data_IF_579087388500
#
_entry.id   IF_579087388500
#
_cell.length_a   1.000
_cell.length_b   1.000
_cell.length_c   1.000
_cell.angle_alpha   90.00
_cell.angle_beta   90.00
_cell.angle_gamma   90.00
#
_symmetry.space_group_name_H-M   'P 1'
#
loop_
_entity.id
_entity.type
_entity.pdbx_description
1 polymer ?
#
# COMPACT_ATOMS: atom_id res chain seq x y z
N UNK A 1 53.86 -65.22 -44.23
CA UNK A 1 53.50 -63.55 -44.90
C UNK A 1 52.17 -63.52 -43.93
N UNK A 2 52.89 -62.29 -43.75
CA UNK A 2 51.82 -61.48 -42.28
C UNK A 2 51.01 -60.79 -42.80
N UNK A 3 49.89 -60.84 -42.21
CA UNK A 3 48.36 -59.95 -42.63
C UNK A 3 47.81 -59.72 -41.46
N UNK A 4 47.60 -58.12 -41.04
CA UNK A 4 47.14 -57.64 -40.34
C UNK A 4 45.77 -57.58 -39.65
N UNK A 5 45.36 -57.85 -38.67
CA UNK A 5 43.96 -57.33 -38.43
C UNK A 5 43.47 -56.63 -37.31
N UNK A 6 43.23 -55.30 -37.38
CA UNK A 6 43.20 -54.02 -36.46
C UNK A 6 42.34 -54.67 -35.72
N UNK A 7 42.55 -53.89 -34.08
CA UNK A 7 41.10 -54.19 -32.54
C UNK A 7 40.39 -53.16 -32.78
N UNK A 8 39.09 -53.64 -32.54
CA UNK A 8 37.85 -52.14 -32.92
C UNK A 8 37.44 -51.91 -31.53
N UNK A 9 37.37 -50.45 -31.91
CA UNK A 9 36.94 -49.48 -30.80
C UNK A 9 35.77 -49.82 -29.84
N UNK A 10 36.26 -50.11 -28.58
CA UNK A 10 35.12 -49.76 -27.34
C UNK A 10 34.29 -48.47 -27.38
N UNK A 11 32.76 -48.66 -27.38
CA UNK A 11 31.95 -47.75 -27.12
C UNK A 11 32.12 -47.53 -25.54
N UNK A 12 32.33 -46.48 -25.38
CA UNK A 12 31.50 -45.72 -24.33
C UNK A 12 30.08 -45.98 -24.47
N UNK A 13 29.26 -46.49 -23.16
CA UNK A 13 27.83 -45.97 -22.68
C UNK A 13 28.25 -44.69 -21.50
N UNK A 14 27.84 -43.73 -22.44
CA UNK A 14 27.43 -42.34 -22.08
C UNK A 14 25.76 -42.66 -20.74
N UNK A 15 25.96 -42.94 -20.51
CA UNK A 15 24.47 -42.96 -19.29
C UNK A 15 23.98 -41.80 -19.48
N UNK A 16 23.34 -41.59 -20.35
CA UNK A 16 22.40 -39.89 -20.27
C UNK A 16 21.46 -40.02 -19.22
N UNK A 17 21.64 -38.44 -18.65
CA UNK A 17 20.75 -38.00 -17.12
C UNK A 17 19.86 -38.60 -17.79
N UNK A 18 18.74 -39.30 -17.09
CA UNK A 18 17.26 -39.17 -17.47
C UNK A 18 16.90 -38.04 -16.77
N UNK A 19 16.00 -37.28 -17.81
CA UNK A 19 14.81 -36.71 -17.39
C UNK A 19 13.90 -36.78 -16.10
N UNK A 20 13.98 -35.84 -15.53
CA UNK A 20 12.94 -35.74 -14.09
C UNK A 20 11.99 -35.67 -14.63
N UNK A 21 10.86 -37.00 -14.42
CA UNK A 21 9.14 -36.99 -14.45
C UNK A 21 8.84 -36.17 -14.05
N UNK A 22 7.54 -35.75 -14.32
CA UNK A 22 6.01 -34.27 -13.91
C UNK A 22 6.14 -35.23 -12.30
N UNK A 23 6.20 -35.93 -12.06
CA UNK A 23 5.87 -36.41 -10.59
C UNK A 23 7.40 -35.81 -9.75
N UNK A 24 7.99 -36.12 -10.10
CA UNK A 24 9.14 -35.64 -9.19
C UNK A 24 9.52 -33.84 -9.10
N UNK A 25 8.68 -33.13 -9.62
CA UNK A 25 8.54 -31.51 -8.97
C UNK A 25 7.57 -31.66 -8.09
N UNK A 26 8.74 -31.60 -6.91
CA UNK A 26 8.26 -30.60 -5.52
C UNK A 26 7.38 -29.59 -6.01
N UNK A 27 5.92 -29.28 -5.50
CA UNK A 27 5.66 -28.28 -6.07
C UNK A 27 6.65 -26.51 -5.00
N UNK A 28 6.64 -25.71 -6.19
CA UNK A 28 7.40 -24.52 -5.98
C UNK A 28 6.23 -23.55 -5.40
N UNK A 29 6.03 -23.75 -3.86
CA UNK A 29 4.99 -23.08 -3.39
C UNK A 29 5.49 -21.51 -3.74
N UNK A 30 4.17 -20.41 -4.71
CA UNK A 30 4.21 -19.60 -4.84
C UNK A 30 4.74 -18.60 -3.82
N UNK A 31 5.68 -17.61 -4.63
CA UNK A 31 6.13 -16.20 -3.24
C UNK A 31 4.98 -16.02 -2.91
N UNK A 32 3.72 -15.97 -3.23
CA UNK A 32 2.56 -15.02 -2.46
C UNK A 32 1.85 -15.85 -1.36
N UNK A 33 1.60 -17.21 -1.83
CA UNK A 33 1.44 -18.37 -0.83
C UNK A 33 2.44 -18.48 0.26
N UNK A 34 3.93 -18.20 0.17
CA UNK A 34 4.89 -18.41 1.03
C UNK A 34 4.35 -17.47 2.16
N UNK A 35 4.12 -15.91 1.84
CA UNK A 35 3.56 -14.94 2.59
C UNK A 35 2.56 -14.73 3.09
N UNK A 36 1.21 -15.41 2.39
CA UNK A 36 -0.02 -15.85 3.13
C UNK A 36 0.50 -16.78 4.26
N UNK A 37 0.99 -18.21 4.50
CA UNK A 37 1.72 -18.69 5.04
C UNK A 37 2.23 -17.88 6.46
N UNK A 38 3.08 -16.96 6.41
CA UNK A 38 3.87 -16.67 7.40
C UNK A 38 2.65 -15.59 7.77
N UNK A 39 1.81 -14.69 7.28
CA UNK A 39 0.68 -14.14 7.51
C UNK A 39 -0.47 -14.69 9.09
N UNK A 40 -0.81 -15.79 8.33
CA UNK A 40 -1.26 -16.56 9.49
C UNK A 40 -0.89 -16.98 10.19
N UNK A 41 0.60 -17.26 10.32
CA UNK A 41 1.40 -17.42 11.62
C UNK A 41 1.84 -16.44 12.37
N UNK A 42 1.67 -15.46 12.03
CA UNK A 42 2.14 -14.36 13.12
C UNK A 42 0.42 -13.62 13.31
N UNK A 43 -0.41 -14.54 12.58
CA UNK A 43 -1.67 -13.87 13.08
C UNK A 43 -2.19 -14.64 14.77
N UNK A 44 -1.70 -15.98 14.41
CA UNK A 44 -2.18 -17.05 15.47
C UNK A 44 -0.85 -16.40 16.48
N UNK A 45 0.34 -15.95 16.49
CA UNK A 45 1.04 -15.75 17.43
C UNK A 45 0.76 -14.46 18.52
N UNK A 46 0.08 -13.44 17.09
CA UNK A 46 -0.67 -12.40 18.07
C UNK A 46 -1.91 -12.84 18.83
N UNK A 47 -2.62 -13.78 18.61
CA UNK A 47 -4.06 -14.40 19.30
C UNK A 47 -3.48 -14.65 20.74
N UNK A 48 -2.07 -15.46 20.47
CA UNK A 48 -1.54 -16.08 21.92
C UNK A 48 -0.64 -15.36 22.53
N UNK A 49 -0.15 -14.54 22.46
CA UNK A 49 0.78 -13.40 23.29
C UNK A 49 0.28 -12.40 23.99
N UNK A 50 0.85 -11.54 24.98
CA UNK A 50 0.42 -10.60 25.59
C UNK A 50 -0.15 -9.37 24.97
N UNK A 51 -0.59 -8.29 25.12
CA UNK A 51 -0.54 -7.15 24.88
C UNK A 51 0.39 -6.19 25.35
N UNK A 52 1.33 -5.34 24.13
CA UNK A 52 1.99 -4.37 24.61
C UNK A 52 2.92 -2.93 23.70
N UNK A 53 3.30 -2.21 23.77
CA UNK A 53 3.64 -1.34 23.24
C UNK A 53 5.16 -2.10 22.41
N UNK A 54 6.06 -2.24 23.18
CA UNK A 54 7.08 -2.92 22.82
C UNK A 54 7.21 -4.36 21.89
N UNK A 55 5.77 -4.93 21.96
CA UNK A 55 5.37 -6.29 21.62
C UNK A 55 5.04 -5.85 20.12
N UNK A 56 4.16 -4.47 20.26
CA UNK A 56 3.57 -3.73 18.99
C UNK A 56 5.08 -3.46 17.94
N UNK A 57 5.47 -2.78 18.28
CA UNK A 57 6.81 -2.37 17.92
C UNK A 57 7.59 -3.36 17.08
N UNK A 58 7.98 -4.81 18.26
CA UNK A 58 8.51 -5.79 17.24
C UNK A 58 7.71 -6.56 16.40
N UNK A 59 6.37 -6.45 16.53
CA UNK A 59 4.99 -6.85 15.50
C UNK A 59 5.36 -6.05 14.20
N UNK A 60 5.47 -4.98 14.00
CA UNK A 60 5.69 -4.11 13.07
C UNK A 60 6.52 -4.23 12.38
N UNK A 61 7.98 -4.54 12.74
CA UNK A 61 9.31 -4.94 12.10
C UNK A 61 9.35 -6.22 11.98
N UNK A 62 8.67 -7.32 12.42
CA UNK A 62 8.39 -8.72 11.21
C UNK A 62 7.56 -8.69 10.21
N UNK A 63 6.04 -8.00 10.60
CA UNK A 63 5.63 -7.87 9.55
C UNK A 63 6.07 -6.71 8.26
N UNK A 64 6.72 -6.18 8.25
CA UNK A 64 7.83 -5.46 7.22
C UNK A 64 8.42 -6.62 6.33
N UNK A 65 9.30 -7.16 7.29
CA UNK A 65 10.09 -8.17 6.78
C UNK A 65 9.02 -8.97 5.78
N UNK A 66 7.75 -9.68 6.32
CA UNK A 66 6.96 -10.20 5.98
C UNK A 66 6.78 -9.50 4.21
N UNK A 67 5.87 -8.17 4.18
CA UNK A 67 5.93 -7.67 3.60
C UNK A 67 6.72 -7.45 2.41
N UNK A 68 8.00 -7.49 3.01
CA UNK A 68 9.05 -7.30 1.48
C UNK A 68 9.01 -8.19 0.90
N UNK A 69 8.59 -9.37 0.91
CA UNK A 69 8.54 -10.30 0.03
C UNK A 69 7.38 -10.33 -0.76
N UNK A 70 6.91 -9.60 -0.37
CA UNK A 70 5.05 -9.45 -1.53
C UNK A 70 5.50 -8.78 -2.90
N UNK A 71 4.80 -9.11 -3.98
CA UNK A 71 5.26 -9.48 -5.44
C UNK A 71 3.60 -8.03 -5.33
N UNK A 72 4.17 -6.78 -6.37
CA UNK A 72 3.22 -5.80 -6.38
C UNK A 72 1.95 -5.46 -7.18
N UNK A 73 1.76 -7.22 -7.71
CA UNK A 73 0.55 -7.48 -8.37
C UNK A 73 -0.89 -7.56 -7.07
N UNK A 74 -0.22 -6.82 -6.01
CA UNK A 74 -1.48 -7.58 -4.42
C UNK A 74 -1.86 -6.52 -3.38
N UNK A 75 -2.60 -5.17 -4.60
CA UNK A 75 -3.02 -4.27 -4.16
C UNK A 75 -3.66 -4.30 -3.12
N UNK A 76 -5.05 -4.47 -3.30
CA UNK A 76 -5.69 -4.91 -1.97
C UNK A 76 -4.75 -5.42 -0.65
N UNK A 77 -4.34 -6.64 -1.11
CA UNK A 77 -3.50 -7.40 0.46
C UNK A 77 -2.82 -6.40 1.32
N UNK A 78 -1.99 -5.65 -0.19
CA UNK A 78 -1.06 -4.69 0.04
C UNK A 78 -1.26 -3.43 1.40
N UNK A 79 -2.65 -3.00 0.96
CA UNK A 79 -3.51 -1.91 1.52
C UNK A 79 -3.92 -2.30 2.78
N UNK A 80 -4.30 -3.50 3.36
CA UNK A 80 -4.40 -4.23 4.62
C UNK A 80 -3.25 -4.36 5.25
N UNK A 81 -2.20 -4.93 4.70
CA UNK A 81 -0.86 -4.70 5.61
C UNK A 81 -0.26 -3.42 5.50
N UNK A 82 -0.83 -2.42 5.17
CA UNK A 82 -0.02 -1.00 4.95
C UNK A 82 -1.02 -0.48 6.80
N UNK A 83 -2.35 -0.70 6.44
CA UNK A 83 -3.13 -0.47 7.66
C UNK A 83 -2.76 -0.97 8.54
N UNK A 84 -2.26 -2.22 8.86
CA UNK A 84 -1.96 -3.14 10.03
C UNK A 84 -0.35 -2.68 10.62
N UNK A 85 0.25 -2.12 9.93
CA UNK A 85 1.39 -1.85 10.28
C UNK A 85 1.36 -0.30 10.57
N UNK A 86 1.08 0.56 10.12
CA UNK A 86 0.44 1.80 11.00
C UNK A 86 0.08 2.23 12.06
N UNK A 87 -1.28 0.87 12.25
CA UNK A 87 -1.48 0.95 13.79
C UNK A 87 -0.58 -0.01 14.58
N UNK A 88 0.62 -0.82 14.15
CA UNK A 88 1.22 -1.64 15.34
C UNK A 88 2.24 -0.22 15.51
N UNK A 89 2.65 0.66 14.77
CA UNK A 89 3.55 1.85 15.09
C UNK A 89 2.98 2.70 15.72
N UNK A 90 1.72 2.62 15.91
CA UNK A 90 0.95 3.92 17.02
C UNK A 90 0.27 3.17 18.05
N UNK A 91 0.53 1.94 17.83
CA UNK A 91 0.29 1.17 19.41
C UNK A 91 1.78 1.11 20.32
N UNK A 92 2.82 1.43 19.16
CA UNK A 92 4.12 1.02 19.97
C UNK A 92 4.59 2.33 20.47
N UNK A 93 4.21 3.78 19.91
CA UNK A 93 5.17 4.91 19.90
C UNK A 93 4.40 5.65 21.57
N UNK A 94 3.15 5.69 21.32
CA UNK A 94 2.48 6.72 22.26
C UNK A 94 1.44 5.96 23.54
N UNK A 95 1.62 4.70 23.61
CA UNK A 95 0.82 4.07 24.76
C UNK A 95 -0.43 4.41 24.96
N UNK A 96 -1.30 5.35 24.49
CA UNK A 96 -2.70 6.13 24.41
C UNK A 96 -3.67 4.84 23.83
N UNK A 97 -3.43 4.21 22.88
CA UNK A 97 -4.24 3.20 22.42
C UNK A 97 -4.22 1.83 23.01
N UNK A 98 -5.31 1.15 23.21
CA UNK A 98 -4.97 0.00 24.12
C UNK A 98 -4.44 -1.31 23.31
N UNK A 99 -3.33 -1.62 23.24
CA UNK A 99 -2.15 -2.59 22.75
C UNK A 99 -3.14 -3.49 22.37
N UNK A 100 -4.11 -4.23 23.16
CA UNK A 100 -5.20 -5.38 23.09
C UNK A 100 -5.81 -5.23 22.30
N UNK A 101 -6.45 -4.57 21.97
CA UNK A 101 -7.50 -3.84 20.90
C UNK A 101 -7.02 -4.16 19.52
N UNK A 102 -5.68 -2.77 19.30
CA UNK A 102 -4.73 -3.11 17.91
C UNK A 102 -4.49 -4.53 17.42
N UNK A 103 -3.75 -5.02 18.22
CA UNK A 103 -3.24 -6.44 18.59
C UNK A 103 -4.30 -7.41 18.04
N UNK A 104 -5.90 -7.15 18.15
CA UNK A 104 -6.83 -8.44 18.25
C UNK A 104 -7.00 -7.63 16.78
N UNK A 105 -7.10 -6.55 16.52
CA UNK A 105 -7.63 -5.81 14.79
C UNK A 105 -6.74 -6.74 14.13
N UNK A 106 -5.64 -6.39 14.07
CA UNK A 106 -4.07 -6.45 12.89
C UNK A 106 -4.10 -8.14 12.79
N UNK A 107 -4.45 -8.47 13.92
CA UNK A 107 -4.57 -10.37 13.69
C UNK A 107 -5.22 -10.63 12.57
N UNK A 108 -6.92 -9.60 12.77
CA UNK A 108 -7.52 -10.17 11.97
C UNK A 108 -7.55 -10.11 10.60
N UNK A 109 -7.24 -8.33 10.15
CA UNK A 109 -6.57 -8.03 8.84
C UNK A 109 -5.44 -8.89 8.24
N UNK A 110 -4.41 -9.50 9.44
CA UNK A 110 -3.52 -10.43 8.77
C UNK A 110 -3.88 -11.80 8.27
N UNK A 111 -5.22 -12.12 8.95
CA UNK A 111 -6.10 -13.29 8.30
C UNK A 111 -6.76 -13.18 7.19
N UNK A 112 -7.10 -11.91 7.15
CA UNK A 112 -8.15 -11.19 5.93
C UNK A 112 -6.86 -11.18 4.49
N UNK A 113 -5.58 -10.19 4.58
CA UNK A 113 -4.64 -10.65 4.21
C UNK A 113 -4.17 -11.53 3.13
N UNK A 114 -3.89 -12.59 4.03
CA UNK A 114 -3.67 -14.23 4.08
C UNK A 114 -4.25 -14.83 3.28
N UNK A 115 -5.84 -14.35 3.68
CA UNK A 115 -7.42 -15.53 2.53
C UNK A 115 -7.00 -14.83 1.17
N UNK A 116 -6.78 -13.28 1.17
CA UNK A 116 -6.89 -13.05 -0.14
C UNK A 116 -5.56 -13.34 -1.05
N UNK A 117 -4.30 -13.50 -0.35
CA UNK A 117 -3.20 -13.78 -1.15
C UNK A 117 -3.24 -15.64 -1.68
N UNK A 118 -4.29 -16.16 -0.91
CA UNK A 118 -4.63 -17.17 -1.64
C UNK A 118 -5.43 -17.45 -2.79
N UNK A 119 -5.83 -16.27 -2.76
CA UNK A 119 -7.08 -16.29 -3.59
C UNK A 119 -8.81 -16.80 -3.33
N UNK A 120 -8.85 -16.50 -2.47
CA UNK A 120 -10.13 -16.16 -1.44
C UNK A 120 -10.81 -15.11 -1.13
N UNK A 121 -11.80 -15.42 -2.05
CA UNK A 121 -13.35 -14.34 -2.21
C UNK A 121 -13.26 -13.98 -0.62
N UNK A 122 -13.23 -12.50 -0.75
CA UNK A 122 -13.47 -12.01 0.91
C UNK A 122 -14.88 -12.13 1.33
N UNK A 123 -15.06 -13.03 2.35
CA UNK A 123 -16.30 -12.64 3.53
C UNK A 123 -17.04 -11.50 2.77
N UNK A 124 -18.23 -10.91 2.87
CA UNK A 124 -18.73 -9.85 2.96
C UNK A 124 -19.76 -9.21 3.74
N UNK A 125 -18.79 -8.90 4.82
CA UNK A 125 -19.14 -8.20 6.11
C UNK A 125 -18.00 -6.78 6.03
N UNK A 126 -17.64 -6.62 5.07
CA UNK A 126 -16.56 -5.14 5.04
C UNK A 126 -17.38 -3.79 5.61
N UNK A 127 -18.29 -3.99 5.58
CA UNK A 127 -19.49 -2.42 6.11
C UNK A 127 -19.89 -2.98 8.01
N UNK A 128 -19.23 -3.56 8.45
CA UNK A 128 -19.28 -4.21 9.76
C UNK A 128 -18.32 -2.95 10.70
N UNK A 129 -18.83 -2.09 12.05
CA UNK A 129 -17.81 -1.77 12.39
C UNK A 129 -17.04 -1.90 13.19
N UNK A 130 -17.33 -3.59 13.40
CA UNK A 130 -16.57 -4.50 13.99
C UNK A 130 -15.73 -5.19 13.11
N UNK A 131 -15.29 -4.48 11.85
CA UNK A 131 -14.46 -5.16 11.56
C UNK A 131 -13.09 -5.17 11.18
N UNK A 132 -12.50 -5.96 11.51
CA UNK A 132 -10.66 -5.80 11.67
C UNK A 132 -10.15 -4.06 11.15
N UNK A 133 -10.59 -4.13 9.35
CA UNK A 133 -10.16 -3.18 9.03
C UNK A 133 -10.75 -1.71 9.32
N UNK A 134 -12.24 -1.72 9.67
CA UNK A 134 -12.26 -0.54 10.08
C UNK A 134 -12.23 -0.35 11.64
N UNK A 135 -11.91 -0.85 12.45
CA UNK A 135 -11.22 -1.12 14.27
C UNK A 135 -9.64 -0.06 13.72
N UNK A 136 -9.10 -0.69 13.07
CA UNK A 136 -7.62 -0.30 12.52
C UNK A 136 -7.51 1.32 12.08
N UNK A 137 -8.83 1.53 11.07
CA UNK A 137 -8.99 2.77 10.71
C UNK A 137 -9.33 3.79 11.76
N UNK A 138 -10.42 3.32 12.34
CA UNK A 138 -11.00 4.38 13.33
C UNK A 138 -9.90 4.22 14.43
N UNK A 139 -8.70 3.63 15.09
CA UNK A 139 -7.93 3.65 15.63
C UNK A 139 -6.18 4.77 14.95
N UNK A 140 -6.33 4.82 13.89
CA UNK A 140 -5.43 5.31 13.44
C UNK A 140 -6.53 6.91 13.29
N UNK A 141 -7.61 7.16 12.96
CA UNK A 141 -8.13 8.17 12.46
C UNK A 141 -8.13 9.16 13.84
N UNK A 142 -8.34 8.53 14.53
CA UNK A 142 -8.71 8.98 16.16
C UNK A 142 -7.10 9.62 17.16
N UNK A 143 -6.32 8.75 16.16
CA UNK A 143 -4.65 10.03 16.42
C UNK A 143 -4.89 11.00 15.58
N UNK A 144 -4.99 10.88 14.42
CA UNK A 144 -4.77 12.43 13.38
C UNK A 144 -5.40 13.34 13.80
N UNK A 145 -6.10 13.53 15.09
CA UNK A 145 -6.89 14.36 15.98
C UNK A 145 -6.56 15.24 17.18
N UNK A 146 -5.70 14.31 17.68
CA UNK A 146 -4.39 15.21 18.88
C UNK A 146 -2.84 15.30 18.57
N UNK A 147 -2.82 16.48 17.57
CA UNK A 147 -1.36 16.60 17.32
C UNK A 147 -1.70 18.14 16.28
N UNK A 148 -2.96 18.72 16.34
CA UNK A 148 -2.78 19.97 15.43
C UNK A 148 -4.27 20.66 15.82
N UNK A 149 -3.81 21.87 16.86
CA UNK A 149 -4.61 23.18 16.78
C UNK A 149 -4.63 22.96 15.48
N UNK A 150 -5.81 23.11 14.79
CA UNK A 150 -6.55 23.81 13.46
C UNK A 150 -7.24 23.22 12.96
N UNK A 151 -8.37 24.24 12.82
CA UNK A 151 -10.31 23.86 13.11
C UNK A 151 -10.82 22.53 11.75
N UNK A 152 -11.63 21.97 12.27
CA UNK A 152 -12.79 21.21 11.36
C UNK A 152 -13.52 21.64 10.44
N UNK A 153 -13.42 21.26 9.00
CA UNK A 153 -14.46 21.33 8.43
C UNK A 153 -14.30 19.59 7.08
N UNK A 154 -14.79 19.32 8.00
CA UNK A 154 -15.76 17.90 7.51
C UNK A 154 -15.55 17.03 6.59
N UNK A 155 -15.16 15.94 7.26
CA UNK A 155 -15.06 14.54 6.46
C UNK A 155 -16.75 14.64 5.68
N UNK A 156 -16.31 14.09 4.17
CA UNK A 156 -17.53 13.32 3.62
C UNK A 156 -17.05 12.86 2.87
N UNK A 157 -17.28 11.52 2.72
CA UNK A 157 -16.55 10.40 1.64
C UNK A 157 -17.24 8.89 1.82
N UNK A 158 -18.64 8.39 0.88
CA UNK A 158 -18.41 7.08 0.71
C UNK A 158 -17.83 7.05 -0.85
N UNK A 159 -17.04 5.55 -1.07
CA UNK A 159 -17.13 4.77 -2.17
C UNK A 159 -16.02 5.18 -3.22
N UNK A 160 -14.88 4.78 -2.88
CA UNK A 160 -14.51 4.25 -4.63
C UNK A 160 -15.07 3.23 -4.91
N UNK A 161 -14.84 3.04 -6.60
CA UNK A 161 -14.19 1.76 -6.55
C UNK A 161 -13.66 1.98 -7.75
N UNK A 162 -12.26 1.62 -8.01
CA UNK A 162 -10.96 1.30 -8.82
C UNK A 162 -11.41 0.97 -9.83
N UNK A 163 -10.94 1.83 -11.31
CA UNK A 163 -10.36 1.91 -12.73
C UNK A 163 -11.56 1.71 -13.44
N UNK A 164 -11.73 2.59 -14.21
CA UNK A 164 -12.03 2.55 -15.59
C UNK A 164 -11.22 3.95 -16.08
N UNK A 165 -10.32 3.81 -17.05
CA UNK A 165 -9.78 5.24 -17.73
C UNK A 165 -11.12 5.26 -18.68
N UNK A 166 -11.90 6.17 -18.09
CA UNK A 166 -13.22 6.49 -18.78
C UNK A 166 -12.99 7.65 -19.85
N UNK A 167 -13.34 7.22 -21.14
CA UNK A 167 -13.25 8.30 -22.29
C UNK A 167 -13.79 9.64 -21.89
N UNK A 168 -13.14 10.55 -21.91
CA UNK A 168 -13.36 11.76 -21.93
C UNK A 168 -14.75 12.61 -21.22
N UNK A 169 -15.12 12.15 -19.73
CA UNK A 169 -15.73 12.71 -19.05
C UNK A 169 -16.47 14.05 -19.59
N UNK A 170 -17.27 14.66 -19.62
CA UNK A 170 -18.34 16.39 -20.03
C UNK A 170 -17.51 17.01 -19.16
N UNK A 171 -17.37 17.86 -19.68
CA UNK A 171 -16.33 19.14 -18.46
C UNK A 171 -16.90 19.72 -16.96
N UNK A 172 -16.39 19.30 -15.48
CA UNK A 172 -17.00 20.12 -14.86
C UNK A 172 -17.74 21.09 -15.22
N UNK A 173 -18.77 20.93 -14.95
CA UNK A 173 -20.48 21.86 -14.73
C UNK A 173 -20.42 22.82 -13.51
N UNK A 174 -19.23 23.56 -13.60
CA UNK A 174 -19.84 24.64 -11.59
C UNK A 174 -21.44 24.49 -12.22
N UNK A 175 -22.39 24.54 -10.69
CA UNK A 175 -23.25 25.13 -10.76
C UNK A 175 -23.67 26.23 -10.78
N UNK A 176 -24.75 26.78 -11.90
CA UNK A 176 -25.55 28.03 -11.96
C UNK A 176 -25.02 29.32 -10.91
N UNK A 177 -25.26 29.02 -9.63
CA UNK A 177 -25.04 29.48 -8.13
C UNK A 177 -23.64 28.93 -7.82
N UNK A 178 -22.82 28.64 -8.45
CA UNK A 178 -21.54 28.85 -7.73
C UNK A 178 -21.05 30.86 -7.72
N UNK A 179 -20.47 30.71 -6.21
CA UNK A 179 -20.04 32.39 -5.80
C UNK A 179 -18.58 32.44 -7.15
N UNK A 180 -18.28 33.33 -7.74
CA UNK A 180 -17.52 33.13 -8.17
C UNK A 180 -16.11 34.10 -7.76
N UNK A 181 -16.45 34.69 -6.29
CA UNK A 181 -15.38 35.01 -5.64
C UNK A 181 -14.68 34.01 -5.14
N UNK A 182 -15.53 32.84 -4.32
CA UNK A 182 -14.52 31.62 -4.01
C UNK A 182 -13.94 31.02 -5.08
N UNK A 183 -14.55 31.03 -6.56
CA UNK A 183 -13.69 30.38 -7.33
C UNK A 183 -12.38 31.36 -7.73
N UNK A 184 -12.57 32.67 -7.48
CA UNK A 184 -11.43 33.09 -7.86
C UNK A 184 -10.43 33.10 -6.81
N UNK A 185 -10.70 33.26 -5.37
CA UNK A 185 -10.07 32.80 -4.42
C UNK A 185 -9.24 31.53 -4.39
N UNK A 186 -9.82 30.59 -5.12
CA UNK A 186 -9.19 29.12 -5.10
C UNK A 186 -8.01 29.20 -6.34
N UNK A 187 -8.58 29.98 -7.60
CA UNK A 187 -7.64 29.74 -8.30
C UNK A 187 -6.55 30.42 -7.92
N UNK A 188 -6.43 31.67 -7.15
CA UNK A 188 -5.16 32.40 -6.71
C UNK A 188 -4.44 30.84 -6.09
N UNK A 189 -5.25 30.44 -4.83
CA UNK A 189 -4.96 29.58 -3.70
C UNK A 189 -4.01 28.57 -4.38
N UNK A 190 -4.24 27.87 -5.21
CA UNK A 190 -4.32 26.94 -6.25
C UNK A 190 -2.31 27.05 -7.26
N UNK A 191 -2.87 28.60 -7.61
CA UNK A 191 -0.98 29.12 -8.15
C UNK A 191 -0.06 29.28 -8.00
N UNK A 192 -0.35 30.02 -6.30
CA UNK A 192 0.30 30.05 -5.14
C UNK A 192 1.45 28.27 -4.75
N UNK A 193 0.22 27.54 -4.58
CA UNK A 193 0.76 26.16 -4.27
C UNK A 193 1.21 25.57 -5.56
N UNK A 194 0.84 25.69 -6.42
CA UNK A 194 1.32 25.75 -7.92
C UNK A 194 3.20 25.86 -8.18
N UNK A 195 3.57 27.19 -8.00
CA UNK A 195 4.31 28.21 -7.55
C UNK A 195 5.61 26.91 -6.29
N UNK A 196 4.97 27.19 -5.15
CA UNK A 196 5.72 26.52 -4.13
C UNK A 196 6.24 24.77 -4.57
N UNK A 197 5.47 23.70 -5.46
CA UNK A 197 5.55 22.96 -5.65
C UNK A 197 6.28 22.75 -7.12
N UNK A 198 6.66 23.36 -7.72
CA UNK A 198 7.73 23.72 -8.85
C UNK A 198 8.92 23.98 -8.42
N UNK A 199 9.18 25.10 -7.53
CA UNK A 199 10.12 25.08 -6.99
C UNK A 199 10.83 24.11 -6.00
N UNK A 200 9.87 23.33 -5.43
CA UNK A 200 10.55 22.03 -4.49
C UNK A 200 11.22 21.11 -5.86
N UNK A 201 10.39 20.84 -7.06
CA UNK A 201 9.87 19.82 -7.89
C UNK A 201 11.93 20.21 -8.70
N UNK A 202 12.32 21.12 -8.89
CA UNK A 202 13.31 21.50 -9.50
C UNK A 202 14.35 21.14 -8.29
N UNK A 203 14.24 21.42 -7.09
CA UNK A 203 15.31 21.30 -6.17
C UNK A 203 15.52 19.27 -5.85
N UNK A 204 14.57 19.07 -6.21
CA UNK A 204 14.28 17.48 -6.33
C UNK A 204 15.35 17.05 -7.44
N UNK A 205 15.36 17.72 -8.53
CA UNK A 205 15.86 17.16 -9.94
C UNK A 205 17.54 16.79 -9.49
N UNK A 206 18.00 17.93 -8.87
CA UNK A 206 19.41 17.92 -7.77
C UNK A 206 20.28 17.09 -6.94
N UNK A 207 18.38 16.59 -6.17
CA UNK A 207 18.84 15.92 -4.97
C UNK A 207 17.76 14.66 -4.86
N UNK A 208 17.83 13.16 -5.88
CA UNK A 208 16.61 12.68 -5.37
C UNK A 208 16.35 11.73 -4.44
N UNK A 209 16.91 11.80 -3.64
CA UNK A 209 16.97 10.71 -2.22
C UNK A 209 16.05 11.94 -1.19
N UNK A 210 16.45 13.61 -1.33
CA UNK A 210 15.62 14.07 -0.36
C UNK A 210 13.71 14.31 0.19
N UNK A 211 13.35 13.25 1.03
CA UNK A 211 12.36 13.22 1.82
C UNK A 211 11.54 14.39 1.97
N UNK A 212 11.75 15.36 2.30
CA UNK A 212 11.41 16.87 2.60
C UNK A 212 10.92 17.61 1.78
N UNK A 213 11.54 17.12 0.44
CA UNK A 213 11.14 18.03 -0.38
C UNK A 213 10.01 17.74 -1.17
N UNK A 214 10.12 15.57 -1.56
CA UNK A 214 8.98 15.12 -1.77
C UNK A 214 7.91 15.81 -1.01
N UNK A 215 7.94 15.57 0.62
CA UNK A 215 6.91 15.99 1.43
C UNK A 215 6.36 17.32 1.22
N UNK A 216 7.36 18.21 0.40
CA UNK A 216 6.63 19.62 0.67
C UNK A 216 5.97 19.30 -0.51
N UNK A 217 6.43 19.13 -1.83
CA UNK A 217 5.51 18.50 -2.70
C UNK A 217 4.03 17.80 -2.36
N UNK A 218 3.82 17.04 -2.46
CA UNK A 218 3.01 16.18 -1.42
C UNK A 218 2.20 16.94 -0.54
N UNK A 219 2.14 17.83 0.15
CA UNK A 219 1.54 18.67 1.00
C UNK A 219 1.30 19.86 -0.35
N UNK A 220 1.55 20.34 -1.06
CA UNK A 220 0.59 21.55 -2.10
C UNK A 220 -0.43 20.48 -2.51
N UNK A 221 -0.15 19.65 -3.37
CA UNK A 221 -1.02 18.86 -4.00
C UNK A 221 -2.08 17.93 -3.14
N UNK A 222 -1.65 18.45 -1.44
CA UNK A 222 -3.25 17.82 -0.64
C UNK A 222 -3.65 19.11 -0.64
N UNK A 223 -3.31 19.69 -0.33
CA UNK A 223 -4.44 21.07 -0.28
C UNK A 223 -4.97 21.57 -1.42
N UNK A 224 -4.48 21.69 -2.68
CA UNK A 224 -4.97 21.80 -4.02
C UNK A 224 -6.29 21.03 -3.94
N UNK A 225 -6.39 19.41 -3.42
CA UNK A 225 -7.31 18.14 -3.61
C UNK A 225 -8.55 18.41 -2.77
N UNK A 226 -7.85 19.26 -1.62
CA UNK A 226 -8.74 19.83 -0.26
C UNK A 226 -9.94 20.80 -1.14
N UNK A 227 -9.07 22.16 -1.33
CA UNK A 227 -9.93 22.87 -2.05
C UNK A 227 -11.18 22.76 -3.13
N UNK A 228 -10.18 21.62 -4.62
CA UNK A 228 -11.08 21.03 -5.30
C UNK A 228 -12.26 20.46 -4.77
N UNK A 229 -12.35 19.01 -4.03
CA UNK A 229 -13.31 18.42 -3.40
C UNK A 229 -14.34 19.80 -2.72
N UNK A 230 -14.18 20.70 -1.77
CA UNK A 230 -14.94 21.34 -1.59
C UNK A 230 -15.83 21.69 -2.24
N UNK A 231 -15.11 22.77 -3.45
CA UNK A 231 -15.95 22.87 -4.55
C UNK A 231 -16.35 22.30 -5.72
N UNK A 232 -16.21 21.16 -5.20
CA UNK A 232 -16.85 19.81 -6.51
C UNK A 232 -16.37 19.80 -7.40
N UNK A 233 -14.47 20.48 -7.95
CA UNK A 233 -13.94 20.15 -8.55
C UNK A 233 -13.24 18.52 -9.08
N UNK A 234 -14.01 17.78 -9.21
CA UNK A 234 -13.69 16.26 -9.37
C UNK A 234 -12.52 15.96 -10.90
N UNK A 235 -12.58 16.69 -11.20
CA UNK A 235 -11.28 16.40 -12.23
C UNK A 235 -10.40 17.31 -11.52
N UNK A 236 -9.84 18.27 -10.75
CA UNK A 236 -9.04 18.48 -10.06
C UNK A 236 -8.42 17.73 -8.81
N UNK A 237 -9.39 17.54 -8.47
CA UNK A 237 -8.88 16.35 -7.39
C UNK A 237 -8.82 15.09 -7.69
N UNK A 238 -9.47 14.61 -8.92
CA UNK A 238 -8.56 13.65 -9.32
C UNK A 238 -7.23 13.46 -9.91
N UNK A 239 -6.93 14.43 -10.45
CA UNK A 239 -5.35 15.36 -10.38
C UNK A 239 -4.77 15.02 -9.79
N UNK A 240 -5.08 16.19 -8.66
CA UNK A 240 -4.13 15.83 -7.34
C UNK A 240 -4.11 14.21 -6.52
N UNK A 241 -4.99 13.64 -6.85
CA UNK A 241 -4.72 12.36 -5.98
C UNK A 241 -3.97 11.51 -6.86
N UNK A 242 -4.52 11.45 -8.10
CA UNK A 242 -2.70 11.15 -9.11
C UNK A 242 -1.41 11.60 -8.83
N UNK A 243 -1.36 12.73 -8.59
CA UNK A 243 0.13 13.50 -8.48
C UNK A 243 -0.11 12.88 -6.72
N UNK A 244 -0.37 12.59 -5.92
CA UNK A 244 -0.23 12.37 -4.69
C UNK A 244 0.63 10.74 -4.59
N UNK A 245 -0.54 9.63 -5.67
CA UNK A 245 0.06 8.71 -5.55
C UNK A 245 1.24 8.22 -6.09
N UNK A 246 1.76 9.22 -7.00
CA UNK A 246 3.11 9.11 -7.65
C UNK A 246 4.05 9.60 -6.69
N UNK A 247 4.02 10.62 -5.64
CA UNK A 247 5.19 10.79 -5.00
C UNK A 247 4.71 9.84 -3.56
N UNK A 248 4.26 9.13 -3.49
CA UNK A 248 4.05 8.03 -2.56
C UNK A 248 5.05 7.01 -3.12
N UNK A 249 4.78 6.76 -4.64
CA UNK A 249 5.96 6.01 -5.25
C UNK A 249 7.44 6.16 -5.12
N UNK A 250 7.22 7.50 -5.04
CA UNK A 250 8.73 8.11 -5.09
C UNK A 250 9.20 7.76 -3.94
N UNK A 251 8.77 8.45 -2.98
CA UNK A 251 9.41 8.17 -1.29
C UNK A 251 9.71 6.79 -1.22
N UNK A 252 8.52 5.62 -1.40
CA UNK A 252 9.03 4.78 -1.43
C UNK A 252 10.12 3.91 -2.24
N UNK A 253 11.07 4.38 -3.16
CA UNK A 253 11.67 4.42 -4.26
C UNK A 253 11.48 3.12 -5.36
N UNK A 254 10.24 3.24 -5.51
CA UNK A 254 9.33 2.45 -6.14
C UNK A 254 8.97 2.96 -7.77
N UNK A 255 9.56 4.10 -8.01
CA UNK A 255 9.64 5.50 -9.35
C UNK A 255 10.19 5.99 -8.63
N UNK A 256 11.26 6.01 -9.65
CA UNK A 256 12.60 6.82 -10.34
C UNK A 256 12.77 7.68 -11.08
#
# INVERSE_FOLDING_TARGET
MTKCVRPGKEREMTSEPREPTPADRRPTISRKEKVADSLVDLSVELSAAGAGPARAAETAAELERIISGLPRTSAEAGEMLALALGALRAAGADGVSDPSEVMRAVAGVLTAAARRLAGEDAEPQADSPQHPVNVLRAILEAKGAEGATLPEAQTSLPGAPADKHQPAREPDRLPADTDMEILEEFVVECLEHISGIEAALLEVGDAPGDAERINAIFRGFHTIKGSANMLGLDRIQELARLAEDILVGARNGDIR
#
